data_IF_160344033630
#
_entry.id   IF_160344033630
#
_cell.length_a   1.000
_cell.length_b   1.000
_cell.length_c   1.000
_cell.angle_alpha   90.00
_cell.angle_beta   90.00
_cell.angle_gamma   90.00
#
_symmetry.space_group_name_H-M   'P 1'
#
loop_
_entity.id
_entity.type
_entity.pdbx_description
1 polymer ?
#
# COMPACT_ATOMS: atom_id res chain seq x y z
N UNK A 1 -17.47 20.67 2.49
CA UNK A 1 -16.30 20.09 1.60
C UNK A 1 -16.88 19.15 0.21
N UNK A 2 -16.54 19.45 -0.52
CA UNK A 2 -16.85 19.23 -2.10
C UNK A 2 -17.83 18.09 -1.70
N UNK A 3 -18.41 17.25 -2.46
CA UNK A 3 -18.45 15.88 -2.50
C UNK A 3 -17.68 15.14 -3.34
N UNK A 4 -17.18 15.84 -4.50
CA UNK A 4 -15.97 15.06 -5.38
C UNK A 4 -14.54 15.09 -4.22
N UNK A 5 -14.16 15.93 -3.47
CA UNK A 5 -13.03 16.55 -2.76
C UNK A 5 -13.09 14.77 -1.66
N UNK A 6 -14.11 14.75 -1.44
CA UNK A 6 -14.59 13.70 -0.36
C UNK A 6 -14.46 12.44 -0.66
N UNK A 7 -14.82 12.32 -2.26
CA UNK A 7 -15.01 10.67 -3.02
C UNK A 7 -13.59 10.67 -3.17
N UNK A 8 -12.61 11.27 -3.65
CA UNK A 8 -11.16 11.47 -3.85
C UNK A 8 -10.61 10.85 -2.80
N UNK A 9 -10.77 10.95 -1.76
CA UNK A 9 -10.36 10.56 -0.35
C UNK A 9 -10.69 9.54 0.32
N UNK A 10 -11.59 9.20 0.26
CA UNK A 10 -12.24 7.95 0.30
C UNK A 10 -11.96 6.97 -0.79
N UNK A 11 -11.24 7.24 -2.05
CA UNK A 11 -10.57 6.61 -2.76
C UNK A 11 -9.19 5.69 -2.82
N UNK A 12 -9.00 7.03 -1.96
CA UNK A 12 -7.37 6.75 -1.20
C UNK A 12 -6.87 5.35 -0.37
N UNK A 13 -8.48 5.28 -0.06
CA UNK A 13 -8.17 4.15 1.12
C UNK A 13 -8.25 4.92 2.46
N UNK A 14 -8.22 5.25 2.98
CA UNK A 14 -8.11 6.57 3.73
C UNK A 14 -7.19 6.31 5.36
N UNK A 15 -8.04 5.05 5.78
CA UNK A 15 -7.23 4.41 6.96
C UNK A 15 -5.82 3.58 6.28
N UNK A 16 -5.97 2.42 5.54
CA UNK A 16 -4.24 2.15 5.36
C UNK A 16 -3.29 3.18 4.65
N UNK A 17 -4.03 4.61 3.54
CA UNK A 17 -3.18 5.23 3.36
C UNK A 17 -2.55 6.14 4.34
N UNK A 18 -3.23 6.68 5.50
CA UNK A 18 -2.93 7.08 6.74
C UNK A 18 -1.88 6.06 7.84
N UNK A 19 -1.87 5.05 7.69
CA UNK A 19 -1.68 4.32 8.35
C UNK A 19 -0.03 4.53 7.90
N UNK A 20 -0.07 4.19 5.79
CA UNK A 20 1.68 3.72 5.64
C UNK A 20 2.32 4.91 5.73
N UNK A 21 1.54 6.68 5.16
CA UNK A 21 1.87 7.56 5.63
C UNK A 21 2.74 8.27 7.28
N UNK A 22 2.45 7.65 7.55
CA UNK A 22 2.31 7.63 9.29
C UNK A 22 3.68 6.84 9.85
N UNK A 23 3.47 5.75 9.27
CA UNK A 23 5.28 4.86 9.12
C UNK A 23 6.03 5.53 8.46
N UNK A 24 6.49 6.05 7.76
CA UNK A 24 6.93 6.60 6.58
C UNK A 24 7.71 7.80 7.30
N UNK A 25 6.82 8.43 7.58
CA UNK A 25 7.09 9.54 8.24
C UNK A 25 7.83 9.37 9.36
N UNK A 26 7.66 8.26 10.53
CA UNK A 26 8.51 7.82 11.49
C UNK A 26 9.77 7.63 11.24
N UNK A 27 9.48 6.36 10.18
CA UNK A 27 10.48 6.08 9.99
C UNK A 27 11.87 7.04 9.08
N UNK A 28 11.19 8.17 8.13
CA UNK A 28 12.56 8.93 7.69
C UNK A 28 12.94 9.72 8.86
N UNK A 29 12.21 10.15 9.75
CA UNK A 29 12.77 10.85 11.06
C UNK A 29 14.05 10.27 12.04
N UNK A 30 14.53 9.07 11.25
CA UNK A 30 15.02 8.24 11.78
C UNK A 30 16.90 8.86 11.27
N UNK A 31 16.86 9.28 10.02
CA UNK A 31 17.20 9.37 8.68
C UNK A 31 17.65 11.07 8.05
N UNK A 32 16.47 11.68 8.48
CA UNK A 32 16.14 12.67 8.05
C UNK A 32 15.69 13.89 8.97
N UNK A 33 15.67 15.14 8.99
CA UNK A 33 15.46 16.52 9.34
C UNK A 33 13.84 16.00 9.54
N UNK A 34 13.20 16.83 10.41
CA UNK A 34 11.55 16.74 10.51
C UNK A 34 10.91 17.35 9.47
N UNK A 35 11.20 18.58 8.41
CA UNK A 35 11.35 18.80 7.55
C UNK A 35 11.42 17.65 6.21
N UNK A 36 12.62 17.12 5.64
CA UNK A 36 12.92 15.87 5.04
C UNK A 36 11.85 15.06 5.27
N UNK A 37 11.55 14.77 6.75
CA UNK A 37 10.64 13.82 6.88
C UNK A 37 9.17 13.83 6.27
N UNK A 38 8.56 15.17 6.70
CA UNK A 38 7.65 15.52 5.33
C UNK A 38 7.36 15.46 4.25
N UNK A 39 8.82 15.97 3.43
CA UNK A 39 8.98 15.86 1.76
C UNK A 39 8.84 14.22 1.70
N UNK A 40 9.20 13.01 2.48
CA UNK A 40 8.86 11.85 2.34
C UNK A 40 7.97 11.16 2.75
N UNK A 41 7.11 12.05 3.34
CA UNK A 41 5.79 11.69 3.68
C UNK A 41 4.59 12.16 2.24
N UNK A 42 4.79 13.37 1.97
CA UNK A 42 4.59 13.69 0.91
C UNK A 42 4.57 12.85 -0.07
N UNK A 43 5.88 12.53 -0.82
CA UNK A 43 6.09 11.67 -1.90
C UNK A 43 5.69 10.06 -1.67
N UNK A 44 5.20 9.44 -0.31
CA UNK A 44 4.54 8.61 -0.32
C UNK A 44 3.32 8.64 -0.54
N UNK A 45 2.85 9.68 0.51
CA UNK A 45 1.09 10.13 0.06
C UNK A 45 0.53 9.83 -1.51
N UNK A 46 1.29 10.94 -1.89
CA UNK A 46 1.13 10.85 -3.45
C UNK A 46 1.17 9.11 -4.63
N UNK A 47 2.32 8.07 -3.86
CA UNK A 47 2.07 7.25 -4.20
C UNK A 47 0.93 6.08 -3.63
N UNK A 48 0.64 6.09 -2.24
CA UNK A 48 -0.53 5.69 -1.48
C UNK A 48 -2.36 6.46 -2.92
N UNK A 49 -2.24 7.61 -2.93
CA UNK A 49 -3.16 8.12 -4.07
C UNK A 49 -3.09 7.26 -5.19
N UNK A 50 -1.72 7.08 -5.82
CA UNK A 50 -1.90 6.09 -7.12
C UNK A 50 -2.67 4.52 -7.13
N UNK A 51 -1.82 4.29 -6.25
CA UNK A 51 -2.44 2.71 -5.27
C UNK A 51 -3.57 2.75 -4.96
N UNK A 52 -4.63 3.60 -4.21
CA UNK A 52 -5.99 3.36 -3.89
C UNK A 52 -7.23 3.93 -4.86
N UNK A 53 -6.66 5.11 -6.05
CA UNK A 53 -7.33 5.28 -7.09
C UNK A 53 -7.27 3.95 -7.98
N UNK A 54 -6.03 3.59 -8.26
CA UNK A 54 -6.21 2.86 -9.67
C UNK A 54 -6.38 1.30 -8.77
N UNK A 55 -6.51 1.04 -7.61
CA UNK A 55 -7.68 -0.17 -7.37
C UNK A 55 -9.29 0.15 -7.37
N UNK A 56 -9.69 1.61 -6.84
CA UNK A 56 -11.42 1.82 -7.27
C UNK A 56 -11.25 1.59 -8.68
N UNK A 57 -10.56 2.15 -9.39
CA UNK A 57 -10.68 2.43 -10.86
C UNK A 57 -10.65 0.95 -11.45
N UNK A 58 -9.82 -0.42 -11.02
CA UNK A 58 -9.51 -1.54 -11.46
C UNK A 58 -10.58 -1.95 -11.52
N UNK A 59 -11.27 -1.80 -9.97
CA UNK A 59 -12.11 -3.20 -9.43
C UNK A 59 -13.79 -2.23 -9.55
N UNK A 60 -13.60 -1.54 -10.47
CA UNK A 60 -15.19 -0.52 -10.73
C UNK A 60 -16.51 -1.57 -11.00
N UNK A 61 -15.67 -2.22 -11.60
CA UNK A 61 -17.31 -3.43 -12.66
C UNK A 61 -17.10 -4.43 -11.36
N UNK A 62 -16.16 -5.04 -10.79
CA UNK A 62 -16.36 -5.95 -9.33
C UNK A 62 -17.06 -5.42 -8.33
N UNK A 63 -17.02 -4.01 -8.37
CA UNK A 63 -17.27 -2.98 -6.69
C UNK A 63 -19.07 -2.94 -7.21
N UNK A 64 -19.38 -2.87 -8.60
CA UNK A 64 -20.50 -2.40 -8.62
C UNK A 64 -21.54 -3.77 -8.56
N UNK A 65 -21.05 -4.63 -9.33
CA UNK A 65 -21.57 -5.74 -9.47
C UNK A 65 -22.02 -7.08 -7.99
N UNK A 66 -20.77 -6.77 -6.90
CA UNK A 66 -21.10 -6.66 -5.48
C UNK A 66 -21.75 -5.40 -4.59
N UNK A 67 -22.15 -4.52 -5.08
CA UNK A 67 -22.91 -3.56 -4.45
C UNK A 67 -22.17 -3.03 -3.66
N UNK A 68 -21.26 -2.54 -3.58
CA UNK A 68 -20.12 -1.71 -2.71
C UNK A 68 -20.32 -0.32 -2.68
N UNK A 69 -21.56 -0.24 -1.94
CA UNK A 69 -22.50 1.62 -2.36
C UNK A 69 -21.41 2.27 -1.18
N UNK A 70 -20.61 2.07 -0.40
CA UNK A 70 -19.16 2.94 0.49
C UNK A 70 -18.52 3.38 -0.45
N UNK A 71 -18.24 2.63 -2.11
CA UNK A 71 -17.13 3.10 -2.39
C UNK A 71 -17.46 4.25 -3.62
N UNK A 72 -16.76 5.15 -3.98
CA UNK A 72 -16.98 6.35 -4.40
C UNK A 72 -17.36 6.49 -5.76
N UNK A 73 -16.70 5.22 -6.65
CA UNK A 73 -17.47 5.02 -8.15
C UNK A 73 -18.77 4.48 -7.77
N UNK A 74 -19.17 3.42 -7.17
CA UNK A 74 -20.28 2.87 -7.09
C UNK A 74 -20.92 3.91 -6.74
N UNK A 75 -20.97 4.61 -5.55
CA UNK A 75 -21.47 5.61 -5.03
C UNK A 75 -22.09 7.23 -6.00
N UNK A 76 -21.21 7.04 -7.28
CA UNK A 76 -21.22 8.40 -8.57
C UNK A 76 -21.25 9.56 -7.58
N UNK A 77 -19.48 9.75 -6.77
CA UNK A 77 -19.88 11.02 -6.09
C UNK A 77 -18.44 11.02 -6.34
N UNK A 78 -17.83 10.24 -7.79
CA UNK A 78 -16.41 10.82 -8.38
C UNK A 78 -17.16 9.75 -9.57
N UNK A 79 -16.22 10.12 -10.98
CA UNK A 79 -16.15 9.49 -11.87
C UNK A 79 -14.78 8.52 -12.45
N UNK A 80 -14.73 7.60 -13.36
CA UNK A 80 -13.38 6.89 -13.47
C UNK A 80 -12.25 8.00 -14.34
N UNK A 81 -12.92 9.21 -15.15
CA UNK A 81 -12.38 9.87 -15.56
C UNK A 81 -11.21 10.95 -14.72
N UNK A 82 -12.36 11.14 -13.88
CA UNK A 82 -11.94 11.98 -12.51
C UNK A 82 -10.64 11.17 -12.23
N UNK A 83 -10.73 10.10 -11.16
CA UNK A 83 -9.83 9.42 -11.04
C UNK A 83 -8.30 8.85 -12.15
N UNK A 84 -9.00 9.13 -13.42
CA UNK A 84 -7.68 8.66 -14.43
C UNK A 84 -6.93 9.90 -14.32
N UNK A 85 -7.52 11.00 -14.20
CA UNK A 85 -6.78 12.19 -14.18
C UNK A 85 -5.65 12.20 -12.91
N UNK A 86 -6.73 12.38 -12.11
CA UNK A 86 -5.86 12.33 -10.61
C UNK A 86 -4.43 11.63 -10.21
N UNK A 87 -4.61 10.00 -11.18
CA UNK A 87 -4.07 9.26 -10.62
C UNK A 87 -2.86 9.97 -11.59
N UNK A 88 -2.80 10.15 -12.56
CA UNK A 88 -1.96 10.88 -13.13
C UNK A 88 -1.22 12.00 -12.57
N UNK A 89 -1.83 12.93 -12.21
CA UNK A 89 -1.13 13.76 -11.24
C UNK A 89 -0.49 13.34 -9.85
N UNK A 90 -1.09 12.26 -9.61
CA UNK A 90 -0.31 11.80 -8.16
C UNK A 90 1.04 10.79 -8.61
N UNK A 91 0.73 10.38 -9.56
CA UNK A 91 2.33 9.42 -9.76
C UNK A 91 3.29 10.45 -10.62
N UNK A 92 2.71 11.97 -11.14
CA UNK A 92 4.06 12.61 -11.46
C UNK A 92 4.52 13.36 -10.14
N UNK A 93 3.73 13.45 -8.77
CA UNK A 93 3.89 14.44 -7.74
C UNK A 93 4.55 13.30 -6.86
N UNK A 94 4.10 12.18 -7.25
CA UNK A 94 5.08 10.82 -5.99
C UNK A 94 7.07 10.50 -6.97
N UNK A 95 6.61 10.57 -8.25
CA UNK A 95 7.81 10.77 -9.16
C UNK A 95 9.06 12.61 -8.43
N UNK A 96 8.25 13.32 -8.65
CA UNK A 96 8.82 14.67 -8.54
C UNK A 96 9.37 15.07 -7.20
N UNK A 97 8.42 15.05 -6.16
CA UNK A 97 9.03 15.03 -4.89
C UNK A 97 9.59 13.75 -4.34
N UNK A 98 9.39 12.70 -4.49
CA UNK A 98 10.59 11.84 -4.55
C UNK A 98 11.86 12.43 -4.97
N UNK A 99 12.26 12.67 -6.07
CA UNK A 99 13.56 12.94 -6.75
C UNK A 99 14.14 13.93 -6.33
N UNK A 100 13.34 15.41 -5.84
CA UNK A 100 13.84 16.80 -5.19
C UNK A 100 14.04 16.65 -3.98
N UNK A 101 13.12 15.88 -3.33
CA UNK A 101 13.29 15.43 -2.00
C UNK A 101 14.45 14.40 -1.51
N UNK A 102 14.40 13.88 0.01
CA UNK A 102 15.57 13.75 0.55
C UNK A 102 15.86 12.24 0.12
N UNK A 103 15.08 11.59 -0.56
CA UNK A 103 14.90 10.41 -0.96
C UNK A 103 16.12 10.46 -2.31
N UNK A 104 16.20 11.47 -2.83
CA UNK A 104 17.20 11.29 -4.02
C UNK A 104 16.85 10.39 -5.04
N UNK A 105 17.94 10.11 -5.79
CA UNK A 105 17.65 9.14 -7.00
C UNK A 105 17.47 7.88 -6.38
N UNK A 106 18.22 7.15 -5.62
CA UNK A 106 18.07 5.46 -5.19
C UNK A 106 16.70 5.50 -4.00
N UNK A 107 16.67 6.40 -3.20
CA UNK A 107 15.13 5.93 -2.82
C UNK A 107 14.18 6.21 -3.73
N UNK A 108 14.33 7.09 -4.64
CA UNK A 108 13.22 7.69 -5.59
C UNK A 108 12.73 6.07 -6.32
N UNK A 109 13.64 5.45 -6.89
CA UNK A 109 13.92 3.76 -7.74
C UNK A 109 13.58 3.13 -6.74
N UNK A 110 13.68 2.88 -5.60
CA UNK A 110 12.91 1.67 -4.41
C UNK A 110 11.85 2.33 -3.89
N UNK A 111 11.17 3.43 -3.72
CA UNK A 111 9.63 4.00 -3.49
C UNK A 111 8.97 3.44 -5.22
N UNK A 112 9.56 3.70 -6.16
CA UNK A 112 8.99 3.34 -6.89
C UNK A 112 8.83 2.09 -7.61
N UNK A 113 9.46 1.04 -6.92
CA UNK A 113 10.05 0.02 -6.97
C UNK A 113 8.64 -0.82 -6.48
N UNK A 114 8.69 0.06 -4.89
CA UNK A 114 7.35 -0.66 -4.01
C UNK A 114 5.86 -0.41 -4.86
N UNK A 115 5.55 1.03 -5.52
CA UNK A 115 4.83 1.59 -5.89
C UNK A 115 4.34 0.59 -7.40
N UNK A 116 5.03 0.18 -7.92
CA UNK A 116 4.96 -0.98 -9.28
C UNK A 116 4.36 -1.93 -8.50
N UNK A 117 5.22 -2.35 -7.56
CA UNK A 117 4.43 -3.63 -6.72
C UNK A 117 3.05 -3.28 -6.19
N UNK A 118 3.01 -2.30 -5.73
CA UNK A 118 1.60 -2.38 -5.16
C UNK A 118 0.61 -1.93 -6.00
N UNK A 119 0.76 -1.53 -7.78
CA UNK A 119 -0.11 -1.70 -8.68
C UNK A 119 -0.32 -2.79 -9.37
N UNK A 120 0.88 -3.70 -9.07
CA UNK A 120 0.86 -5.14 -10.06
C UNK A 120 -0.14 -5.45 -9.21
N UNK A 121 -0.10 -5.49 -7.92
CA UNK A 121 -1.42 -6.28 -6.84
C UNK A 121 -3.08 -5.89 -7.90
N UNK A 122 -2.91 -4.25 -7.90
CA UNK A 122 -4.40 -4.17 -8.55
C UNK A 122 -4.26 -4.89 -9.59
N UNK A 123 -3.50 -5.13 -10.49
CA UNK A 123 -3.27 -5.10 -12.15
C UNK A 123 -4.10 -7.09 -12.18
N UNK A 124 -3.75 -7.60 -11.03
CA UNK A 124 -4.04 -9.10 -11.22
C UNK A 124 -3.56 -9.96 -10.07
N UNK A 125 -1.93 -9.48 -9.61
CA UNK A 125 -1.52 -10.41 -9.05
C UNK A 125 -2.37 -10.66 -7.73
N UNK A 126 -2.97 -9.75 -6.78
CA UNK A 126 -4.43 -10.30 -6.10
C UNK A 126 -5.01 -11.38 -6.43
N UNK A 127 -5.52 -12.17 -7.25
CA UNK A 127 -6.34 -12.77 -7.57
C UNK A 127 -5.22 -14.19 -7.83
N UNK A 128 -3.84 -14.18 -7.82
CA UNK A 128 -3.20 -15.61 -7.79
C UNK A 128 -2.40 -15.81 -6.62
N UNK A 129 -1.77 -16.94 -6.77
CA UNK A 129 -1.34 -17.72 -5.44
C UNK A 129 0.27 -16.95 -4.46
N UNK A 130 0.70 -15.72 -5.92
CA UNK A 130 1.67 -14.79 -5.68
C UNK A 130 0.50 -13.53 -4.83
N UNK A 131 -0.61 -13.46 -4.52
CA UNK A 131 -1.08 -12.12 -3.96
C UNK A 131 -0.29 -11.54 -2.69
N UNK A 132 0.69 -12.01 -2.02
CA UNK A 132 1.19 -11.76 -0.78
C UNK A 132 2.63 -10.99 -0.87
N UNK A 133 3.22 -11.29 -2.33
CA UNK A 133 4.49 -11.13 -2.75
C UNK A 133 4.24 -9.48 -3.16
N UNK A 134 3.23 -8.76 -3.51
CA UNK A 134 3.24 -7.33 -3.37
C UNK A 134 3.26 -6.34 -2.08
N UNK A 135 3.00 -7.16 -1.35
CA UNK A 135 2.97 -6.44 0.22
C UNK A 135 4.48 -6.63 0.83
N UNK A 136 5.25 -8.31 0.39
CA UNK A 136 6.65 -8.39 0.81
C UNK A 136 7.38 -7.26 0.18
N UNK A 137 7.76 -7.25 -1.08
CA UNK A 137 8.86 -5.98 -2.11
C UNK A 137 8.30 -4.52 -2.09
N UNK A 138 6.64 -4.17 -1.74
CA UNK A 138 6.40 -2.44 -1.46
C UNK A 138 6.58 -2.44 -0.16
N UNK A 139 6.27 -3.29 1.14
CA UNK A 139 6.94 -2.83 2.34
C UNK A 139 8.18 -3.32 2.67
N UNK A 140 8.50 -4.00 2.07
CA UNK A 140 10.14 -4.25 2.34
C UNK A 140 11.01 -3.39 1.51
N UNK A 141 10.60 -2.56 0.39
CA UNK A 141 11.21 -1.42 -0.11
C UNK A 141 11.51 -0.61 0.50
N UNK A 142 10.96 0.08 1.90
CA UNK A 142 10.66 1.63 2.06
C UNK A 142 11.41 1.57 3.05
N UNK A 143 12.31 0.57 4.34
CA UNK A 143 13.03 1.02 5.24
C UNK A 143 14.84 1.24 4.07
N UNK A 144 14.63 0.65 2.99
CA UNK A 144 15.88 0.53 2.18
C UNK A 144 15.77 1.95 1.59
N UNK A 145 14.86 2.65 0.94
CA UNK A 145 14.63 3.66 0.23
C UNK A 145 14.59 4.75 1.25
N UNK A 146 14.62 4.75 2.41
CA UNK A 146 14.86 5.72 3.30
C UNK A 146 16.34 5.90 3.79
N UNK A 147 16.69 4.49 3.71
CA UNK A 147 18.15 4.78 4.56
C UNK A 147 18.66 4.62 4.03
N UNK A 148 19.26 4.09 2.48
CA UNK A 148 20.07 4.34 1.35
C UNK A 148 20.27 5.46 0.70
N UNK A 149 19.01 6.19 0.87
CA UNK A 149 18.90 8.02 0.33
C UNK A 149 20.19 9.05 1.45
N UNK A 150 19.91 8.19 2.51
CA UNK A 150 20.87 8.85 3.55
C UNK A 150 22.28 7.94 3.89
N UNK A 151 22.93 7.08 2.54
CA UNK A 151 24.12 6.62 2.45
C UNK A 151 24.61 5.53 4.00
N UNK A 152 23.23 5.47 4.02
CA UNK A 152 22.92 4.25 5.34
C UNK A 152 22.30 3.10 5.15
N UNK A 153 22.67 1.84 6.28
CA UNK A 153 21.79 0.59 5.89
C UNK A 153 20.55 0.23 6.69
N UNK A 154 19.68 0.21 6.31
CA UNK A 154 18.49 -0.86 7.35
C UNK A 154 19.09 -1.63 7.87
N UNK A 155 19.18 -1.76 9.47
CA UNK A 155 18.88 -2.87 10.20
C UNK A 155 18.18 -4.10 9.73
N UNK A 156 18.63 -5.49 9.31
CA UNK A 156 17.86 -6.56 9.02
C UNK A 156 17.01 -7.15 9.67
N UNK A 157 16.68 -7.00 10.74
CA UNK A 157 15.36 -6.97 11.74
C UNK A 157 14.23 -5.75 11.15
N UNK A 158 14.59 -4.43 10.73
CA UNK A 158 13.58 -3.98 10.49
C UNK A 158 12.90 -4.01 9.11
N UNK A 159 14.11 -4.35 8.32
CA UNK A 159 13.35 -4.47 7.01
C UNK A 159 12.85 -6.29 6.85
N UNK A 160 13.01 -7.31 7.86
CA UNK A 160 11.89 -8.38 8.11
C UNK A 160 10.92 -8.02 8.67
N UNK A 161 10.81 -7.17 9.81
CA UNK A 161 9.28 -6.91 10.38
C UNK A 161 8.49 -6.47 9.43
N UNK A 162 9.00 -5.22 8.54
CA UNK A 162 8.07 -4.82 7.59
C UNK A 162 7.77 -5.86 6.23
N UNK A 163 7.86 -6.54 6.01
CA UNK A 163 7.53 -7.79 5.51
C UNK A 163 6.69 -8.58 5.92
N UNK A 164 7.29 -9.35 7.22
CA UNK A 164 6.55 -9.95 8.05
C UNK A 164 5.02 -9.47 8.56
N UNK A 165 5.07 -8.22 9.08
CA UNK A 165 3.60 -7.23 9.32
C UNK A 165 2.99 -7.18 8.36
N UNK A 166 3.27 -6.57 6.81
CA UNK A 166 2.97 -6.19 5.95
C UNK A 166 2.47 -7.63 5.40
N UNK A 167 3.15 -9.05 5.50
CA UNK A 167 2.18 -10.30 5.19
C UNK A 167 0.73 -10.48 5.84
N UNK A 168 1.70 -10.30 6.92
CA UNK A 168 0.53 -10.64 8.15
C UNK A 168 -1.21 -9.46 7.79
N UNK A 169 -0.65 -8.02 7.39
CA UNK A 169 -1.85 -7.31 7.30
C UNK A 169 -2.73 -7.51 5.42
N UNK A 170 -1.58 -8.35 4.17
CA UNK A 170 -2.37 -8.58 3.51
C UNK A 170 -3.60 -9.69 3.87
N UNK A 171 -2.82 -10.87 4.75
CA UNK A 171 -4.02 -12.19 5.03
C UNK A 171 -5.13 -11.26 6.03
N UNK A 172 -4.98 -10.43 6.96
CA UNK A 172 -6.25 -9.85 7.82
C UNK A 172 -6.89 -9.17 6.45
N UNK A 173 -6.39 -8.68 5.51
CA UNK A 173 -7.37 -7.59 5.04
C UNK A 173 -7.93 -8.24 3.92
N UNK A 174 -7.81 -9.35 3.33
CA UNK A 174 -8.63 -10.05 2.66
C UNK A 174 -9.73 -10.76 3.59
N UNK A 175 -9.57 -11.66 4.41
CA UNK A 175 -10.63 -12.28 5.14
C UNK A 175 -12.21 -11.43 5.48
N UNK A 176 -11.95 -10.07 5.38
CA UNK A 176 -13.29 -9.22 5.86
C UNK A 176 -14.22 -9.77 4.68
N UNK A 177 -13.68 -9.60 2.97
CA UNK A 177 -14.36 -9.57 2.02
C UNK A 177 -14.07 -11.00 1.55
N UNK A 178 -13.41 -12.12 2.10
CA UNK A 178 -13.08 -13.45 1.30
C UNK A 178 -14.41 -14.38 1.00
N UNK A 179 -15.56 -14.68 1.13
CA UNK A 179 -16.65 -15.13 0.72
C UNK A 179 -17.17 -14.27 -0.42
N UNK A 180 -17.04 -12.93 -0.46
CA UNK A 180 -17.55 -12.36 -1.68
C UNK A 180 -16.35 -12.46 -3.19
N UNK A 181 -15.38 -11.98 -2.83
CA UNK A 181 -14.13 -12.01 -3.44
C UNK A 181 -14.18 -13.45 -4.24
N UNK A 182 -14.33 -14.57 -3.32
CA UNK A 182 -14.42 -15.93 -4.15
C UNK A 182 -15.40 -16.22 -5.14
N UNK A 183 -16.44 -15.26 -4.79
CA UNK A 183 -17.85 -16.12 -5.42
C UNK A 183 -17.73 -14.73 -6.68
N UNK A 184 -16.43 -13.89 -6.72
CA UNK A 184 -16.59 -12.72 -7.49
C UNK A 184 -15.33 -13.58 -8.60
N UNK A 185 -14.51 -15.04 -8.12
CA UNK A 185 -13.52 -15.33 -8.92
C UNK A 185 -12.20 -14.60 -8.70
N UNK A 186 -11.76 -14.11 -7.39
CA UNK A 186 -10.84 -13.23 -6.86
C UNK A 186 -10.24 -14.33 -5.89
N UNK A 187 -9.24 -15.35 -6.31
CA UNK A 187 -8.49 -16.66 -5.65
C UNK A 187 -7.15 -16.17 -5.32
N UNK A 188 -6.83 -14.87 -4.58
CA UNK A 188 -5.76 -15.00 -4.04
C UNK A 188 -5.28 -15.97 -3.51
N UNK A 189 -3.83 -15.69 -2.68
CA UNK A 189 -3.20 -16.79 -1.84
C UNK A 189 -4.11 -16.97 -0.23
N UNK A 190 -4.49 -16.06 0.89
CA UNK A 190 -5.35 -16.19 1.89
C UNK A 190 -6.87 -17.00 1.16
N UNK A 191 -7.86 -16.32 -0.13
CA UNK A 191 -8.70 -16.69 -0.39
C UNK A 191 -8.52 -18.38 -0.61
N UNK A 192 -7.86 -19.12 -1.18
CA UNK A 192 -7.30 -20.41 -1.22
C UNK A 192 -6.93 -21.40 -0.15
N UNK A 193 -6.63 -20.27 1.05
CA UNK A 193 -6.09 -21.30 1.97
C UNK A 193 -7.71 -21.41 3.16
N UNK A 194 -8.26 -20.33 3.13
CA UNK A 194 -9.28 -20.10 3.75
C UNK A 194 -9.35 -19.20 5.10
N UNK A 195 -10.46 -18.70 5.18
CA UNK A 195 -10.67 -18.08 6.51
C UNK A 195 -9.47 -18.61 7.73
N UNK A 196 -9.48 -19.60 8.23
CA UNK A 196 -9.40 -19.57 9.84
C UNK A 196 -7.73 -20.02 9.46
N UNK A 197 -7.27 -20.49 8.05
CA UNK A 197 -5.75 -20.63 8.13
C UNK A 197 -5.32 -19.48 7.72
N UNK A 198 -5.52 -18.41 7.02
CA UNK A 198 -5.25 -16.64 6.78
C UNK A 198 -5.22 -16.45 8.43
N UNK A 199 -6.32 -16.52 9.33
CA UNK A 199 -6.17 -15.79 10.15
C UNK A 199 -4.60 -16.47 11.45
N UNK A 200 -4.93 -17.63 10.64
CA UNK A 200 -3.82 -18.54 12.01
C UNK A 200 -1.97 -18.28 11.47
N UNK A 201 -1.64 -18.07 9.83
CA UNK A 201 -0.51 -17.73 8.98
C UNK A 201 -0.47 -15.99 9.63
N UNK A 202 -1.77 -15.36 9.55
CA UNK A 202 -1.60 -13.60 10.06
C UNK A 202 -1.01 -13.32 11.50
N UNK A 203 -1.52 -14.20 12.29
CA UNK A 203 -1.20 -14.19 14.10
C UNK A 203 0.63 -15.24 14.09
N UNK A 204 0.89 -15.96 13.27
CA UNK A 204 2.42 -16.72 13.27
C UNK A 204 3.31 -15.19 12.64
N UNK A 205 2.76 -14.55 11.53
CA UNK A 205 3.52 -13.54 10.79
C UNK A 205 4.10 -12.18 11.89
N UNK A 206 2.46 -12.14 12.63
CA UNK A 206 2.67 -10.84 13.68
C UNK A 206 4.00 -11.84 15.01
N UNK A 207 3.73 -12.80 15.47
CA UNK A 207 4.77 -13.16 16.35
C UNK A 207 6.07 -13.63 15.84
N UNK A 208 6.10 -14.20 14.49
CA UNK A 208 7.66 -13.86 13.86
C UNK A 208 8.58 -12.40 14.07
N UNK A 209 7.13 -11.19 13.94
CA UNK A 209 7.95 -10.03 13.76
C UNK A 209 8.11 -9.66 14.78
N UNK A 210 7.45 -9.80 16.37
CA UNK A 210 7.58 -9.41 17.14
C UNK A 210 9.17 -10.34 18.33
N UNK A 211 9.23 -11.65 17.88
CA UNK A 211 10.38 -12.60 17.91
C UNK A 211 11.68 -11.43 16.70
N UNK A 212 11.76 -11.18 16.14
CA UNK A 212 12.34 -10.34 15.09
C UNK A 212 12.73 -9.17 15.94
N UNK A 213 11.92 -8.54 16.11
CA UNK A 213 11.74 -7.21 16.96
C UNK A 213 12.93 -7.48 18.47
N UNK A 214 12.36 -8.28 18.97
CA UNK A 214 13.07 -8.54 20.35
C UNK A 214 14.60 -8.88 20.63
N UNK A 215 14.99 -9.81 19.06
CA UNK A 215 16.45 -10.30 19.07
C UNK A 215 17.38 -9.86 18.49
N UNK A 216 16.25 -8.39 18.07
CA UNK A 216 17.89 -7.32 17.40
C UNK A 216 19.17 -6.83 18.02
#
# INVERSE_FOLDING_TARGET
MDRKLLGLIKATHFGPTVLVVTISFFLSLTQFTWIGSLQVAAAILAGQCVVGWSNDLIDSKLDREAIRIKKPLVAGSITESTLKISIGIALGLALVLSLIGPLGVIGTLLHFLGLLSATTYNLGLKKTAFSVVPYMVSFGTMPWAIYLANENQPPMWLYLDFILISSAFHFLNVVKDLEVDVAQGVKGLPQRLGKSSSIAIAFALVAAGVITFLLR
#
